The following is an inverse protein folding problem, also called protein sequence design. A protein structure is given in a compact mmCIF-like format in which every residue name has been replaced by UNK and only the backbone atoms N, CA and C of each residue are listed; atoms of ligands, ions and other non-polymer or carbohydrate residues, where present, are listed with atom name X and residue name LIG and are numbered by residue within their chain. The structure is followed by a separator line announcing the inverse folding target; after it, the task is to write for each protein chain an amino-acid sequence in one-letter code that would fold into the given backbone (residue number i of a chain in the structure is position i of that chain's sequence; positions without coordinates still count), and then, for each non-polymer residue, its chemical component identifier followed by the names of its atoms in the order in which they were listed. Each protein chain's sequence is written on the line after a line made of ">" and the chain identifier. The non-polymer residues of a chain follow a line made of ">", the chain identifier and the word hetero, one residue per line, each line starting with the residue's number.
data_IF_706762340155
#
_entry.id   IF_706762340155
#
_cell.length_a   1.000
_cell.length_b   1.000
_cell.length_c   1.000
_cell.angle_alpha   90.00
_cell.angle_beta   90.00
_cell.angle_gamma   90.00
#
_symmetry.space_group_name_H-M   'P 1'
#
loop_
_entity.id
_entity.type
_entity.pdbx_description
1 polymer ?
#
# COMPACT_ATOMS: atom_id res chain seq x y z
N UNK A 1 64.86 -16.37 -16.70
CA UNK A 1 63.84 -15.68 -16.38
C UNK A 1 63.95 -14.93 -17.86
N UNK A 2 62.55 -16.19 -18.41
CA UNK A 2 62.03 -16.18 -20.39
C UNK A 2 60.71 -14.85 -20.17
N UNK A 3 61.30 -13.88 -20.93
CA UNK A 3 60.17 -12.99 -21.01
C UNK A 3 60.02 -12.92 -22.62
N UNK A 4 59.23 -14.10 -22.68
CA UNK A 4 58.28 -14.44 -24.27
C UNK A 4 56.84 -14.56 -23.26
N UNK A 5 56.26 -13.46 -23.40
CA UNK A 5 54.81 -13.49 -23.59
C UNK A 5 54.66 -12.07 -23.95
N UNK A 6 55.23 -11.30 -24.65
CA UNK A 6 54.17 -9.72 -25.34
C UNK A 6 53.23 -10.37 -25.91
N UNK A 7 51.67 -9.95 -25.42
CA UNK A 7 50.74 -10.05 -26.45
C UNK A 7 50.86 -9.49 -27.51
N UNK A 8 51.73 -9.61 -28.56
CA UNK A 8 52.14 -9.16 -29.74
C UNK A 8 50.69 -9.79 -30.63
N UNK A 9 49.55 -8.96 -31.39
CA UNK A 9 48.55 -9.61 -31.88
C UNK A 9 49.18 -9.96 -33.13
N UNK A 10 49.18 -10.93 -33.89
CA UNK A 10 49.40 -11.59 -35.02
C UNK A 10 49.76 -10.38 -36.06
N UNK A 11 50.56 -10.46 -37.05
CA UNK A 11 50.50 -9.16 -38.05
C UNK A 11 49.09 -9.51 -38.81
N UNK A 12 48.81 -10.75 -38.92
CA UNK A 12 47.98 -11.71 -39.88
C UNK A 12 46.41 -10.79 -39.35
N UNK A 13 45.89 -10.49 -37.73
CA UNK A 13 44.80 -9.93 -37.25
C UNK A 13 44.58 -8.57 -37.96
N UNK A 14 45.42 -8.09 -38.52
CA UNK A 14 45.17 -6.88 -39.15
C UNK A 14 45.18 -6.30 -40.88
N UNK A 15 44.74 -8.00 -41.71
CA UNK A 15 45.07 -7.69 -42.52
C UNK A 15 43.42 -7.15 -43.07
N UNK A 16 43.39 -6.31 -44.15
CA UNK A 16 42.74 -5.51 -45.09
C UNK A 16 41.92 -6.15 -45.54
N UNK A 17 42.00 -7.70 -45.82
CA UNK A 17 41.17 -8.62 -46.52
C UNK A 17 40.22 -9.33 -45.37
N UNK A 18 39.12 -9.83 -46.02
CA UNK A 18 38.38 -10.82 -45.04
C UNK A 18 38.91 -11.99 -44.85
N UNK A 19 38.69 -12.69 -43.49
CA UNK A 19 39.28 -13.79 -43.02
C UNK A 19 38.67 -14.25 -42.14
N UNK A 20 38.91 -15.93 -42.21
CA UNK A 20 37.84 -16.56 -41.39
C UNK A 20 36.24 -16.38 -41.76
N UNK A 21 35.99 -16.73 -43.03
CA UNK A 21 34.82 -16.73 -43.54
C UNK A 21 34.07 -17.77 -43.54
N UNK A 22 32.86 -17.78 -42.53
CA UNK A 22 31.94 -18.98 -41.91
C UNK A 22 30.63 -18.82 -42.27
N UNK A 23 29.58 -19.73 -42.61
CA UNK A 23 28.45 -19.57 -42.75
C UNK A 23 27.75 -19.89 -41.62
N UNK A 24 26.70 -18.88 -41.45
CA UNK A 24 26.29 -18.58 -40.11
C UNK A 24 24.59 -19.38 -39.89
N UNK A 25 23.97 -18.93 -41.25
CA UNK A 25 22.72 -19.36 -41.40
C UNK A 25 22.56 -19.07 -42.87
N UNK A 26 21.81 -19.91 -43.32
CA UNK A 26 21.08 -19.79 -44.92
C UNK A 26 19.70 -19.90 -44.64
N UNK A 27 19.22 -18.82 -45.22
CA UNK A 27 17.20 -19.04 -45.28
C UNK A 27 16.98 -18.31 -46.36
N UNK A 28 15.84 -18.87 -47.01
CA UNK A 28 15.46 -18.64 -48.08
C UNK A 28 16.53 -18.08 -48.92
N UNK A 29 16.42 -16.58 -49.91
CA UNK A 29 17.28 -16.24 -50.29
C UNK A 29 18.81 -15.43 -49.48
N UNK A 30 18.61 -15.32 -48.32
CA UNK A 30 19.75 -14.45 -47.65
C UNK A 30 20.92 -15.58 -46.64
N UNK A 31 21.84 -15.27 -47.31
CA UNK A 31 23.10 -16.32 -46.67
C UNK A 31 23.80 -15.03 -45.90
N UNK A 32 23.67 -15.45 -44.00
CA UNK A 32 24.33 -14.72 -43.45
C UNK A 32 26.07 -15.25 -43.03
N UNK A 33 27.09 -14.98 -42.92
CA UNK A 33 28.33 -15.07 -42.83
C UNK A 33 28.64 -14.54 -41.80
N UNK A 34 29.58 -15.02 -40.46
CA UNK A 34 30.95 -14.27 -39.89
C UNK A 34 32.36 -14.09 -40.57
N UNK A 35 32.72 -13.17 -40.21
CA UNK A 35 34.15 -12.97 -41.16
C UNK A 35 34.55 -12.15 -39.96
N UNK A 36 35.89 -11.68 -40.00
CA UNK A 36 37.45 -11.16 -39.56
C UNK A 36 38.11 -9.83 -40.25
N UNK A 37 37.83 -8.33 -40.23
CA UNK A 37 38.80 -8.14 -40.76
C UNK A 37 39.61 -7.09 -39.52
N UNK A 38 41.06 -6.78 -39.82
CA UNK A 38 41.34 -6.25 -38.77
C UNK A 38 41.68 -6.22 -37.46
N UNK A 39 41.23 -7.25 -37.12
CA UNK A 39 40.91 -8.43 -35.97
C UNK A 39 39.63 -8.13 -34.98
N UNK A 40 38.49 -7.55 -35.93
CA UNK A 40 37.23 -6.99 -35.53
C UNK A 40 36.52 -8.39 -36.06
N UNK A 41 35.28 -8.52 -35.51
CA UNK A 41 34.58 -9.39 -36.24
C UNK A 41 33.34 -8.99 -36.89
N UNK A 42 33.07 -9.22 -38.04
CA UNK A 42 31.23 -8.82 -38.78
C UNK A 42 30.63 -9.71 -39.17
N UNK A 43 29.30 -9.44 -39.44
CA UNK A 43 27.92 -10.22 -39.86
C UNK A 43 28.25 -9.82 -42.02
N UNK A 44 28.04 -10.74 -42.38
CA UNK A 44 28.07 -10.60 -44.10
C UNK A 44 26.87 -10.64 -44.01
N UNK A 45 26.05 -9.73 -44.78
CA UNK A 45 24.93 -10.38 -45.36
C UNK A 45 24.98 -10.38 -46.76
N UNK A 46 24.51 -11.72 -47.04
CA UNK A 46 24.53 -11.85 -49.00
C UNK A 46 23.64 -12.26 -49.35
N UNK A 47 23.03 -12.94 -50.42
CA UNK A 47 22.51 -13.25 -51.64
C UNK A 47 22.74 -14.60 -51.71
N UNK A 48 21.70 -15.67 -51.85
CA UNK A 48 21.89 -17.11 -51.99
C UNK A 48 21.73 -17.06 -53.74
N UNK A 49 22.81 -18.15 -54.23
CA UNK A 49 23.11 -18.01 -55.62
C UNK A 49 21.68 -18.48 -56.71
N UNK A 50 20.57 -19.19 -55.87
CA UNK A 50 19.68 -19.92 -56.12
C UNK A 50 18.37 -19.04 -56.50
N UNK A 51 18.51 -18.01 -56.20
CA UNK A 51 17.43 -16.66 -56.36
C UNK A 51 17.21 -16.82 -58.17
N UNK A 52 15.52 -17.17 -58.59
CA UNK A 52 15.23 -17.09 -59.96
C UNK A 52 15.30 -15.31 -59.92
N UNK A 53 15.12 -14.19 -59.34
CA UNK A 53 14.66 -12.87 -59.10
C UNK A 53 16.04 -12.37 -58.62
N UNK A 54 17.01 -12.60 -59.51
CA UNK A 54 18.64 -11.84 -58.70
C UNK A 54 18.48 -10.32 -58.87
N UNK A 55 17.64 -10.01 -60.10
CA UNK A 55 17.93 -8.47 -59.88
C UNK A 55 16.71 -7.33 -58.89
N UNK A 56 15.55 -7.80 -58.52
CA UNK A 56 14.84 -7.92 -57.65
C UNK A 56 15.28 -7.85 -56.24
N UNK A 57 16.21 -9.42 -56.19
CA UNK A 57 16.89 -9.23 -54.44
C UNK A 57 17.62 -8.42 -54.78
N UNK A 58 18.64 -7.90 -55.70
CA UNK A 58 19.46 -6.73 -55.29
C UNK A 58 19.53 -5.19 -55.37
N UNK A 59 17.81 -4.85 -55.55
CA UNK A 59 17.55 -3.78 -55.76
C UNK A 59 17.04 -3.73 -53.94
N UNK A 60 16.60 -4.99 -53.54
CA UNK A 60 15.91 -5.30 -51.74
C UNK A 60 16.93 -4.63 -50.88
N UNK A 61 18.62 -5.58 -51.36
CA UNK A 61 19.96 -5.60 -50.86
C UNK A 61 20.37 -4.16 -50.62
N UNK A 62 19.71 -3.22 -52.36
CA UNK A 62 20.45 -1.63 -52.13
C UNK A 62 19.68 -1.17 -51.25
N UNK A 63 18.25 -1.01 -51.30
CA UNK A 63 17.44 -0.43 -49.83
C UNK A 63 18.11 -0.86 -48.38
N UNK A 64 17.90 -1.81 -48.55
CA UNK A 64 18.44 -2.58 -47.08
C UNK A 64 19.51 -1.87 -46.56
N UNK A 65 20.43 -2.07 -47.26
CA UNK A 65 22.01 -0.91 -46.77
C UNK A 65 21.74 0.51 -46.62
N UNK A 66 21.08 1.05 -47.89
CA UNK A 66 20.24 2.24 -47.82
C UNK A 66 19.69 3.09 -46.24
N UNK A 67 19.36 2.22 -46.11
CA UNK A 67 18.46 2.39 -44.79
C UNK A 67 19.64 2.02 -43.51
N UNK A 68 19.94 1.11 -43.57
CA UNK A 68 20.51 0.54 -42.59
C UNK A 68 22.07 1.52 -42.12
N UNK A 69 22.81 1.80 -43.47
CA UNK A 69 23.56 2.92 -42.89
C UNK A 69 23.38 4.44 -42.36
N UNK A 70 21.91 4.63 -42.29
CA UNK A 70 21.41 6.20 -41.62
C UNK A 70 21.28 5.55 -40.20
N UNK A 71 21.03 4.43 -39.81
CA UNK A 71 20.77 4.15 -38.44
C UNK A 71 21.75 4.23 -37.55
N UNK A 72 22.10 5.21 -36.43
CA UNK A 72 23.26 5.43 -35.73
C UNK A 72 22.36 5.29 -34.46
N UNK A 73 22.45 4.15 -33.69
CA UNK A 73 21.34 3.88 -31.74
C UNK A 73 22.40 2.85 -31.19
N UNK A 74 22.51 2.81 -30.23
CA UNK A 74 23.13 1.59 -28.84
C UNK A 74 22.55 0.27 -29.58
N UNK A 75 21.16 0.40 -29.52
CA UNK A 75 20.41 -0.56 -29.36
C UNK A 75 20.25 -1.45 -31.03
N UNK A 76 20.44 -0.87 -31.84
CA UNK A 76 20.40 -1.51 -33.28
C UNK A 76 21.50 -2.22 -33.62
N UNK A 77 21.67 -2.81 -34.30
CA UNK A 77 23.18 -3.13 -34.98
C UNK A 77 23.52 -2.26 -36.01
N UNK A 78 24.98 -1.97 -36.17
CA UNK A 78 25.51 -1.05 -37.13
C UNK A 78 25.63 -2.06 -38.50
N UNK A 79 25.07 -0.90 -39.39
CA UNK A 79 25.57 -1.33 -40.84
C UNK A 79 26.88 -0.29 -41.14
N UNK A 80 27.59 -1.13 -42.09
CA UNK A 80 29.39 -0.62 -42.10
C UNK A 80 29.42 0.00 -43.41
N UNK A 81 29.37 -1.19 -44.50
CA UNK A 81 29.25 -1.24 -46.21
C UNK A 81 28.39 -1.94 -46.71
N UNK A 82 28.50 -1.35 -48.44
CA UNK A 82 28.11 -3.01 -48.52
C UNK A 82 29.56 -2.97 -50.07
N UNK A 83 29.41 -4.17 -50.01
CA UNK A 83 31.19 -4.63 -50.45
C UNK A 83 30.93 -6.02 -50.94
N UNK A 84 31.77 -6.12 -52.41
CA UNK A 84 31.67 -7.79 -52.85
C UNK A 84 32.73 -8.21 -52.27
N UNK A 85 32.68 -9.64 -51.66
CA UNK A 85 33.34 -10.36 -50.85
C UNK A 85 33.18 -11.97 -51.70
N UNK A 86 34.91 -11.78 -51.58
CA UNK A 86 35.01 -13.18 -52.51
C UNK A 86 34.24 -14.26 -51.86
N UNK A 87 33.79 -15.01 -52.57
CA UNK A 87 33.18 -16.65 -51.91
C UNK A 87 31.75 -16.20 -51.50
N UNK A 88 31.02 -15.14 -51.54
CA UNK A 88 29.52 -14.96 -50.78
C UNK A 88 29.16 -13.61 -51.91
N UNK A 89 30.04 -13.29 -52.31
CA UNK A 89 29.49 -12.15 -53.67
C UNK A 89 29.11 -11.06 -53.06
N UNK A 90 27.52 -9.89 -53.48
CA UNK A 90 27.68 -8.81 -52.91
C UNK A 90 26.86 -8.92 -51.63
N UNK A 91 27.71 -8.58 -50.07
CA UNK A 91 26.97 -8.51 -49.13
C UNK A 91 27.24 -7.41 -48.26
N UNK A 92 26.12 -7.12 -47.58
CA UNK A 92 25.91 -6.16 -46.91
C UNK A 92 26.56 -6.57 -45.50
N UNK A 93 27.87 -5.81 -44.82
CA UNK A 93 28.95 -5.57 -43.96
C UNK A 93 27.96 -5.09 -42.46
N UNK A 94 27.70 -5.57 -41.42
CA UNK A 94 27.62 -5.46 -40.68
C UNK A 94 27.84 -5.79 -39.12
N UNK A 95 27.69 -5.35 -38.03
CA UNK A 95 28.12 -5.31 -36.38
C UNK A 95 27.84 -7.05 -36.67
N UNK A 96 28.97 -7.21 -35.59
CA UNK A 96 28.73 -8.30 -34.81
C UNK A 96 28.55 -8.39 -33.94
N UNK A 97 27.53 -8.91 -33.20
CA UNK A 97 26.78 -8.76 -31.85
C UNK A 97 27.27 -10.57 -31.13
N UNK A 98 27.87 -9.96 -30.34
CA UNK A 98 28.62 -11.17 -28.88
C UNK A 98 27.17 -11.42 -28.58
N UNK A 99 26.06 -12.29 -28.83
CA UNK A 99 25.20 -12.25 -27.80
C UNK A 99 23.95 -13.81 -28.64
N UNK A 100 22.95 -13.60 -27.89
CA UNK A 100 21.91 -14.67 -27.75
C UNK A 100 20.59 -14.04 -28.01
N UNK A 101 19.72 -14.64 -29.10
CA UNK A 101 18.46 -14.28 -29.35
C UNK A 101 17.45 -13.70 -28.18
N UNK A 102 16.67 -13.20 -27.93
CA UNK A 102 15.57 -12.52 -27.21
C UNK A 102 14.66 -14.25 -26.29
N UNK A 103 14.88 -15.04 -27.44
CA UNK A 103 14.20 -16.20 -26.75
C UNK A 103 15.05 -17.11 -25.81
N UNK A 104 15.92 -17.18 -26.71
CA UNK A 104 17.48 -18.10 -25.55
C UNK A 104 18.12 -17.54 -24.77
N UNK A 105 17.60 -15.99 -24.87
CA UNK A 105 18.06 -15.44 -23.16
C UNK A 105 17.02 -15.75 -22.13
N UNK A 106 15.38 -15.51 -22.51
CA UNK A 106 14.24 -15.91 -21.84
C UNK A 106 14.39 -17.26 -21.35
N UNK A 107 14.69 -18.29 -21.77
CA UNK A 107 15.14 -19.66 -21.09
C UNK A 107 15.68 -19.35 -19.98
N UNK A 108 16.83 -18.23 -20.37
CA UNK A 108 18.23 -18.57 -18.75
C UNK A 108 17.20 -18.09 -17.37
N UNK A 109 15.88 -17.40 -17.84
CA UNK A 109 14.70 -17.39 -16.69
C UNK A 109 15.69 -15.56 -15.95
N UNK A 110 16.23 -14.39 -16.50
CA UNK A 110 16.58 -13.37 -16.36
C UNK A 110 15.75 -12.92 -15.23
N UNK A 111 16.32 -11.79 -14.62
CA UNK A 111 15.49 -11.40 -13.37
C UNK A 111 14.59 -10.18 -14.27
N UNK A 112 13.60 -9.56 -13.34
CA UNK A 112 12.55 -9.05 -13.42
C UNK A 112 13.07 -7.89 -13.87
N UNK A 113 14.05 -6.88 -13.07
CA UNK A 113 14.89 -6.08 -13.59
C UNK A 113 15.40 -6.06 -14.90
N UNK A 114 16.19 -7.15 -15.29
CA UNK A 114 16.63 -7.41 -16.68
C UNK A 114 15.90 -7.30 -17.84
N UNK A 115 15.00 -7.89 -17.56
CA UNK A 115 13.79 -8.05 -18.79
C UNK A 115 13.00 -6.63 -18.78
N UNK A 116 12.66 -5.92 -17.84
CA UNK A 116 12.51 -3.95 -17.75
C UNK A 116 13.40 -3.47 -18.21
N UNK A 117 14.61 -3.50 -17.99
CA UNK A 117 16.01 -3.13 -18.81
C UNK A 117 15.79 -3.39 -20.32
N UNK A 118 15.77 -4.69 -20.97
CA UNK A 118 15.47 -5.10 -22.15
C UNK A 118 14.28 -4.43 -23.01
N UNK A 119 13.23 -4.39 -22.19
CA UNK A 119 11.70 -3.60 -23.07
C UNK A 119 12.01 -2.44 -23.13
N UNK A 120 12.60 -1.47 -22.05
CA UNK A 120 12.80 -0.07 -22.06
C UNK A 120 14.03 0.15 -23.38
N UNK A 121 15.08 -0.82 -23.49
CA UNK A 121 15.99 -0.49 -25.14
C UNK A 121 15.15 -1.02 -25.84
N UNK A 122 14.55 -1.95 -26.07
CA UNK A 122 13.78 -1.98 -27.34
C UNK A 122 12.73 -1.13 -27.29
N UNK A 123 12.36 -0.45 -26.70
CA UNK A 123 11.32 0.22 -26.70
C UNK A 123 12.10 1.74 -27.34
N UNK A 124 13.41 2.30 -26.47
CA UNK A 124 14.14 3.16 -27.85
C UNK A 124 14.57 3.38 -28.68
N UNK A 125 15.29 1.89 -29.38
CA UNK A 125 14.98 1.27 -30.51
C UNK A 125 13.96 1.95 -31.40
N UNK A 126 12.75 1.26 -31.09
CA UNK A 126 11.76 1.35 -31.80
C UNK A 126 11.17 3.13 -32.44
N UNK A 127 11.60 3.37 -30.85
CA UNK A 127 10.98 5.32 -31.04
C UNK A 127 12.01 6.01 -31.66
N UNK A 128 13.17 5.45 -31.51
CA UNK A 128 14.32 5.78 -32.78
C UNK A 128 14.03 5.76 -33.99
N UNK A 129 13.55 4.27 -34.53
CA UNK A 129 13.28 4.14 -35.97
C UNK A 129 11.93 4.85 -36.39
N UNK A 130 11.04 4.96 -35.65
CA UNK A 130 9.67 5.94 -35.74
C UNK A 130 10.06 7.27 -35.79
N UNK A 131 10.96 8.01 -35.43
CA UNK A 131 11.35 9.21 -35.14
C UNK A 131 11.75 9.55 -36.59
N UNK A 132 12.52 9.06 -37.49
CA UNK A 132 12.97 8.39 -38.31
C UNK A 132 12.00 8.40 -40.02
N UNK A 133 10.83 8.22 -39.83
CA UNK A 133 9.75 7.49 -40.07
C UNK A 133 9.77 6.77 -41.05
N UNK A 134 10.91 5.64 -39.83
CA UNK A 134 11.07 4.22 -40.48
C UNK A 134 10.29 3.22 -39.68
N UNK A 135 10.21 1.92 -40.16
CA UNK A 135 9.55 0.79 -39.50
C UNK A 135 10.02 -0.45 -39.51
N UNK A 136 10.30 -1.36 -38.74
CA UNK A 136 10.86 -2.24 -38.45
C UNK A 136 10.23 -3.89 -39.28
N UNK A 137 8.91 -3.40 -39.14
CA UNK A 137 8.01 -4.56 -40.27
C UNK A 137 8.37 -6.01 -39.90
N UNK A 138 9.21 -6.73 -39.25
CA UNK A 138 9.55 -7.76 -38.85
C UNK A 138 10.49 -8.11 -37.32
N UNK A 139 9.60 -7.39 -36.08
CA UNK A 139 9.67 -7.49 -34.86
C UNK A 139 9.30 -8.80 -34.02
N UNK A 140 10.35 -9.84 -34.18
CA UNK A 140 10.34 -10.85 -33.28
C UNK A 140 11.35 -11.28 -32.69
N UNK A 141 11.49 -12.32 -31.30
CA UNK A 141 12.40 -13.19 -30.79
C UNK A 141 13.84 -13.15 -31.44
N UNK A 142 13.88 -13.29 -32.57
CA UNK A 142 15.04 -14.05 -33.62
C UNK A 142 15.82 -12.95 -34.10
N UNK A 143 15.05 -11.43 -33.97
CA UNK A 143 15.43 -10.50 -34.22
C UNK A 143 15.87 -9.13 -33.59
N UNK A 144 15.62 -9.69 -32.34
CA UNK A 144 16.54 -9.08 -30.83
C UNK A 144 17.45 -10.14 -30.30
N UNK A 145 18.52 -9.11 -29.99
CA UNK A 145 19.95 -9.93 -29.49
C UNK A 145 20.06 -9.42 -28.49
N UNK A 146 20.44 -10.17 -27.67
CA UNK A 146 21.27 -9.57 -26.23
C UNK A 146 22.16 -9.88 -25.66
N UNK A 147 23.20 -8.84 -25.49
CA UNK A 147 24.27 -8.89 -25.61
C UNK A 147 24.90 -9.91 -24.26
N UNK A 148 26.09 -10.64 -24.52
CA UNK A 148 26.83 -11.81 -23.46
C UNK A 148 27.58 -10.02 -22.41
N UNK A 149 28.14 -9.25 -22.89
CA UNK A 149 28.20 -8.33 -22.04
C UNK A 149 27.72 -7.14 -22.11
N UNK A 150 26.90 -6.97 -21.01
CA UNK A 150 26.48 -5.92 -20.12
C UNK A 150 24.96 -6.29 -20.55
N UNK A 151 24.29 -7.40 -20.75
CA UNK A 151 22.86 -7.98 -21.54
C UNK A 151 22.15 -7.01 -22.07
N UNK A 152 22.66 -5.88 -23.36
CA UNK A 152 21.93 -5.08 -24.18
C UNK A 152 21.20 -5.62 -25.22
N UNK A 153 20.17 -4.79 -25.07
CA UNK A 153 19.05 -5.06 -26.48
C UNK A 153 19.53 -4.79 -28.11
N UNK A 154 19.97 -5.13 -29.06
CA UNK A 154 20.44 -5.05 -30.22
C UNK A 154 19.71 -5.49 -31.14
N UNK A 155 19.01 -4.90 -31.80
CA UNK A 155 17.78 -4.98 -33.23
C UNK A 155 18.48 -5.27 -34.10
N UNK A 156 18.19 -6.37 -34.77
CA UNK A 156 18.91 -6.50 -35.69
C UNK A 156 17.69 -6.76 -36.92
N UNK A 157 17.98 -7.03 -38.45
CA UNK A 157 17.40 -7.46 -39.65
C UNK A 157 15.69 -6.60 -39.67
N UNK A 158 15.99 -5.70 -40.43
CA UNK A 158 14.81 -5.06 -41.10
C UNK A 158 14.00 -5.42 -41.93
N UNK A 159 12.72 -5.60 -42.28
CA UNK A 159 11.92 -6.80 -42.64
C UNK A 159 11.23 -5.93 -43.65
N UNK A 160 12.84 -5.18 -44.94
CA UNK A 160 12.30 -4.22 -45.75
C UNK A 160 11.53 -4.47 -46.75
N UNK A 161 11.37 -6.15 -46.59
CA UNK A 161 9.86 -7.11 -48.11
C UNK A 161 9.27 -6.10 -48.48
N UNK A 162 8.83 -5.17 -47.65
CA UNK A 162 6.94 -4.73 -47.22
C UNK A 162 7.31 -3.60 -47.27
N UNK A 163 7.95 -2.26 -47.66
CA UNK A 163 8.30 -0.99 -48.03
C UNK A 163 7.16 -0.49 -48.95
N UNK A 164 6.40 -1.16 -49.31
CA UNK A 164 5.26 -0.39 -50.62
C UNK A 164 4.18 -0.56 -50.03
N UNK A 165 4.30 -0.19 -48.78
CA UNK A 165 2.66 0.15 -48.18
C UNK A 165 2.56 1.60 -48.34
N UNK A 166 1.47 2.03 -48.55
CA UNK A 166 0.70 3.02 -49.41
C UNK A 166 0.52 4.08 -47.60
N UNK A 167 0.45 3.39 -46.72
CA UNK A 167 0.03 4.07 -45.33
C UNK A 167 1.25 3.53 -44.40
N UNK A 168 1.55 4.60 -43.83
CA UNK A 168 2.92 4.80 -43.46
C UNK A 168 2.34 4.57 -41.44
N UNK A 169 1.27 5.12 -41.31
CA UNK A 169 0.09 4.91 -39.69
C UNK A 169 -0.23 3.06 -39.76
N UNK A 170 -0.81 2.22 -40.75
CA UNK A 170 -0.61 1.08 -40.43
C UNK A 170 1.02 0.41 -40.17
N UNK A 171 2.08 0.56 -40.34
CA UNK A 171 3.28 0.00 -40.35
C UNK A 171 3.67 0.38 -38.85
N UNK A 172 3.35 1.51 -38.34
CA UNK A 172 3.86 2.17 -37.31
C UNK A 172 2.46 1.01 -36.34
N UNK A 173 1.68 0.68 -36.73
CA UNK A 173 0.76 -0.18 -35.49
C UNK A 173 0.88 -1.42 -35.60
N UNK A 174 1.81 -2.11 -36.71
CA UNK A 174 2.13 -3.63 -36.87
C UNK A 174 3.63 -3.56 -35.89
N UNK A 175 4.14 -2.85 -35.75
CA UNK A 175 5.40 -3.10 -34.72
C UNK A 175 5.10 -2.48 -33.35
N UNK A 176 4.12 -1.82 -33.49
CA UNK A 176 3.33 -1.54 -32.11
C UNK A 176 2.58 -3.19 -31.70
N UNK A 177 1.88 -3.37 -32.37
CA UNK A 177 1.78 -5.09 -32.30
C UNK A 177 2.37 -5.74 -31.84
N UNK A 178 3.41 -6.13 -32.97
CA UNK A 178 4.59 -6.99 -32.23
C UNK A 178 5.44 -6.59 -30.99
N UNK A 179 5.59 -5.43 -30.56
CA UNK A 179 6.17 -5.43 -29.31
C UNK A 179 5.11 -5.74 -28.05
N UNK A 180 3.54 -5.40 -28.39
CA UNK A 180 3.05 -5.93 -27.39
C UNK A 180 3.04 -7.28 -27.34
N UNK A 181 3.16 -8.31 -28.57
CA UNK A 181 3.55 -9.60 -28.70
C UNK A 181 5.06 -10.26 -27.56
N UNK A 182 5.71 -9.42 -27.85
CA UNK A 182 7.25 -9.23 -27.16
C UNK A 182 6.97 -8.84 -25.38
N UNK A 183 6.60 -7.90 -25.27
CA UNK A 183 5.87 -7.47 -24.14
C UNK A 183 5.58 -9.12 -23.57
N UNK A 184 4.69 -9.72 -24.06
CA UNK A 184 4.16 -10.68 -23.51
C UNK A 184 5.13 -11.86 -23.09
N UNK A 185 6.17 -12.16 -24.00
CA UNK A 185 7.31 -13.12 -23.63
C UNK A 185 8.25 -12.49 -22.48
N UNK A 186 8.60 -11.31 -22.53
CA UNK A 186 8.99 -11.05 -21.35
C UNK A 186 8.12 -10.63 -20.17
N UNK A 187 6.88 -10.45 -20.16
CA UNK A 187 6.09 -10.68 -18.78
C UNK A 187 4.74 -11.11 -18.87
N UNK A 188 4.54 -12.39 -19.10
CA UNK A 188 3.62 -13.41 -19.13
C UNK A 188 2.30 -12.86 -18.25
N UNK A 189 2.87 -12.77 -17.12
CA UNK A 189 1.24 -12.60 -16.24
C UNK A 189 1.37 -10.73 -15.86
N UNK A 190 2.41 -10.07 -16.45
CA UNK A 190 2.29 -8.77 -16.26
C UNK A 190 1.87 -7.93 -17.49
N UNK A 191 1.74 -6.53 -17.13
CA UNK A 191 0.83 -5.46 -18.73
C UNK A 191 0.12 -6.32 -19.56
N UNK A 192 -0.66 -6.83 -18.89
CA UNK A 192 -2.18 -7.45 -19.82
C UNK A 192 -3.05 -6.48 -20.61
N UNK A 193 -3.33 -5.42 -19.97
CA UNK A 193 -3.85 -4.01 -20.24
C UNK A 193 -3.27 -3.44 -21.39
N UNK A 194 -1.95 -3.63 -21.10
CA UNK A 194 -1.16 -2.93 -21.91
C UNK A 194 -0.69 -3.24 -23.50
N UNK A 195 -1.04 -4.55 -23.24
CA UNK A 195 -0.85 -5.89 -24.60
C UNK A 195 -1.94 -5.66 -25.19
N UNK A 196 -3.37 -5.67 -24.67
CA UNK A 196 -4.48 -5.73 -24.98
C UNK A 196 -4.68 -4.07 -26.00
N UNK A 197 -3.89 -3.13 -25.30
CA UNK A 197 -3.93 -1.71 -26.36
C UNK A 197 -3.09 -1.62 -27.22
N UNK A 198 -2.18 -2.20 -27.46
CA UNK A 198 -0.91 -2.42 -27.90
C UNK A 198 -2.28 -3.38 -29.25
N UNK A 199 -2.39 -4.47 -29.10
CA UNK A 199 -2.98 -5.27 -30.19
C UNK A 199 -4.53 -4.12 -30.78
N UNK A 200 -5.26 -4.06 -30.16
CA UNK A 200 -6.52 -3.05 -30.54
C UNK A 200 -6.16 -1.71 -31.19
N UNK A 201 -4.68 -1.10 -31.20
CA UNK A 201 -4.46 -0.07 -32.42
C UNK A 201 -4.85 1.44 -31.09
N UNK A 202 -4.75 1.28 -29.69
CA UNK A 202 -4.66 2.43 -28.56
C UNK A 202 -3.84 3.35 -28.69
N UNK A 203 -2.64 2.71 -29.13
CA UNK A 203 -1.65 3.97 -29.24
C UNK A 203 -1.57 4.66 -30.32
N UNK A 204 -1.06 5.72 -30.72
CA UNK A 204 -0.49 6.14 -31.68
C UNK A 204 0.52 5.89 -32.31
N UNK A 205 2.20 6.06 -31.35
CA UNK A 205 2.97 5.77 -31.29
C UNK A 205 3.78 4.78 -30.16
N UNK A 206 5.31 4.89 -30.22
CA UNK A 206 6.13 3.85 -28.90
C UNK A 206 6.01 5.02 -27.98
N UNK A 207 5.85 6.11 -27.92
CA UNK A 207 6.11 7.31 -27.24
C UNK A 207 5.07 7.67 -26.38
N UNK A 208 3.76 7.15 -26.73
CA UNK A 208 2.62 6.87 -25.74
C UNK A 208 2.45 5.55 -24.51
N UNK A 209 2.94 4.43 -25.14
CA UNK A 209 3.72 3.44 -24.98
C UNK A 209 4.21 3.65 -23.44
N UNK A 210 5.66 4.03 -23.61
CA UNK A 210 6.63 4.60 -22.60
C UNK A 210 5.83 5.45 -21.66
N UNK A 211 5.03 6.48 -21.78
CA UNK A 211 4.25 6.87 -20.62
C UNK A 211 3.74 6.30 -20.23
N UNK A 212 2.69 5.55 -20.63
CA UNK A 212 1.78 4.55 -19.96
C UNK A 212 2.55 3.65 -19.04
N UNK A 213 4.29 2.98 -19.41
CA UNK A 213 4.85 2.51 -18.77
C UNK A 213 5.35 2.91 -17.31
N UNK A 214 5.83 4.35 -17.84
CA UNK A 214 6.26 4.76 -16.78
C UNK A 214 5.20 5.39 -15.40
N UNK A 215 4.08 5.82 -15.81
CA UNK A 215 2.50 5.96 -15.02
C UNK A 215 2.54 4.99 -14.59
N UNK A 216 2.49 3.58 -14.78
CA UNK A 216 2.30 2.57 -14.04
C UNK A 216 3.26 2.32 -13.30
N UNK A 217 4.54 2.63 -12.99
CA UNK A 217 5.75 2.25 -12.43
C UNK A 217 5.95 3.35 -11.49
N UNK A 218 5.55 4.46 -11.87
CA UNK A 218 5.08 5.68 -10.33
C UNK A 218 4.35 5.13 -9.82
N UNK A 219 3.22 4.80 -10.13
CA UNK A 219 1.85 4.81 -9.41
C UNK A 219 2.51 3.34 -8.22
N UNK A 220 3.14 2.77 -9.25
CA UNK A 220 3.51 0.87 -7.97
C UNK A 220 4.44 1.41 -6.87
N UNK A 221 5.20 2.07 -7.30
CA UNK A 221 6.41 3.37 -6.20
C UNK A 221 5.66 3.71 -5.25
N UNK A 222 4.39 4.67 -5.12
CA UNK A 222 3.87 5.37 -4.64
C UNK A 222 2.81 4.74 -3.63
N UNK A 223 1.86 3.60 -4.51
CA UNK A 223 1.10 3.01 -3.84
C UNK A 223 1.28 2.30 -2.32
N UNK A 224 2.58 2.31 -1.76
CA UNK A 224 2.80 1.96 -0.37
C UNK A 224 2.80 3.02 0.42
N UNK A 225 3.67 4.12 -0.02
CA UNK A 225 3.43 5.43 1.04
C UNK A 225 2.02 5.77 1.35
N UNK A 226 1.00 5.93 0.23
CA UNK A 226 -0.37 5.95 0.42
C UNK A 226 -0.80 4.73 1.31
N UNK A 227 -0.43 3.83 1.08
CA UNK A 227 -1.13 3.01 2.01
C UNK A 227 -0.59 2.93 3.42
N UNK A 228 1.03 3.54 3.38
CA UNK A 228 1.09 3.84 5.07
C UNK A 228 0.81 4.97 5.82
N UNK A 229 0.45 6.23 4.80
CA UNK A 229 -0.29 7.54 5.61
C UNK A 229 -1.70 7.29 5.73
N UNK A 230 -2.52 6.69 5.17
CA UNK A 230 -3.68 5.80 5.42
C UNK A 230 -3.88 4.91 7.21
N UNK A 231 -2.59 3.78 6.64
CA UNK A 231 -3.05 3.35 8.13
C UNK A 231 -2.71 4.28 9.13
N UNK A 232 -1.77 5.58 9.53
CA UNK A 232 -1.50 6.24 10.42
C UNK A 232 -2.31 7.22 10.34
N UNK A 233 -3.39 7.46 9.34
CA UNK A 233 -4.67 8.22 9.87
C UNK A 233 -5.61 7.65 10.41
N UNK A 234 -5.92 6.85 9.85
CA UNK A 234 -6.94 5.16 10.94
C UNK A 234 -6.13 4.83 12.52
N UNK A 235 -5.13 4.58 12.70
CA UNK A 235 -4.26 4.32 13.85
C UNK A 235 -4.46 5.69 14.63
N UNK A 236 -4.39 7.13 14.58
CA UNK A 236 -4.27 8.17 14.87
C UNK A 236 -5.87 8.97 15.26
N UNK A 237 -7.05 7.97 14.36
CA UNK A 237 -8.47 8.44 14.77
C UNK A 237 -8.68 7.34 15.64
N UNK A 238 -8.57 6.07 15.83
CA UNK A 238 -8.84 5.59 16.81
C UNK A 238 -8.21 5.57 17.88
N UNK A 239 -6.81 6.22 18.12
CA UNK A 239 -6.09 6.47 19.33
C UNK A 239 -7.26 7.79 20.25
N UNK A 240 -7.48 8.58 19.11
CA UNK A 240 -8.51 9.80 19.88
C UNK A 240 -9.70 8.94 20.41
N UNK A 241 -10.50 8.16 19.32
CA UNK A 241 -11.97 7.50 19.79
C UNK A 241 -11.61 6.78 20.89
N UNK A 242 -10.48 6.22 21.27
CA UNK A 242 -10.36 5.20 22.55
C UNK A 242 -9.68 6.02 23.61
N UNK A 243 -9.32 7.26 23.39
CA UNK A 243 -9.04 8.73 24.68
C UNK A 243 -10.43 9.34 24.68
N UNK A 244 -11.23 9.45 24.13
CA UNK A 244 -12.41 10.10 24.82
C UNK A 244 -13.57 9.21 25.66
N UNK A 245 -13.15 7.30 24.80
CA UNK A 245 -14.29 6.34 25.92
C UNK A 245 -13.47 6.41 26.79
N UNK A 246 -12.23 6.79 27.25
CA UNK A 246 -11.38 6.62 28.14
C UNK A 246 -11.78 7.99 29.28
N UNK A 247 -11.87 8.90 28.69
CA UNK A 247 -12.15 10.04 29.27
C UNK A 247 -13.68 10.30 29.48
N UNK A 248 -14.43 9.76 28.88
CA UNK A 248 -16.44 9.35 29.38
C UNK A 248 -16.30 8.51 30.12
N UNK A 249 -15.53 7.22 30.52
CA UNK A 249 -15.47 6.02 31.62
C UNK A 249 -15.06 6.70 32.66
N UNK A 250 -13.85 7.50 32.79
CA UNK A 250 -13.33 8.29 33.74
C UNK A 250 -14.33 9.26 34.99
N UNK A 251 -15.07 10.24 34.00
CA UNK A 251 -16.01 10.96 34.27
C UNK A 251 -17.50 10.29 35.17
N UNK A 252 -17.94 9.31 34.60
CA UNK A 252 -19.23 8.03 34.80
C UNK A 252 -18.33 7.62 36.32
N UNK A 253 -16.92 7.12 36.60
CA UNK A 253 -16.25 6.74 37.89
C UNK A 253 -16.69 7.50 39.01
N UNK A 254 -15.97 8.86 37.85
CA UNK A 254 -16.19 9.73 39.24
C UNK A 254 -17.69 10.47 40.07
N UNK A 255 -18.60 9.98 39.06
CA UNK A 255 -20.02 10.79 39.75
C UNK A 255 -20.67 9.06 40.19
N UNK A 256 -19.82 8.09 39.88
CA UNK A 256 -20.43 6.87 40.34
C UNK A 256 -19.78 6.99 41.76
N UNK A 257 -18.77 7.32 42.25
CA UNK A 257 -18.05 7.40 43.47
C UNK A 257 -18.92 9.22 44.22
N UNK A 258 -18.82 9.71 43.46
CA UNK A 258 -19.75 10.61 44.41
C UNK A 258 -21.29 10.51 44.75
N UNK A 259 -21.83 9.93 44.08
CA UNK A 259 -23.00 9.19 44.10
C UNK A 259 -23.33 8.25 45.72
N UNK A 260 -22.41 7.23 45.68
CA UNK A 260 -21.89 6.29 46.40
C UNK A 260 -21.27 6.82 48.12
N UNK A 261 -20.79 7.98 47.77
CA UNK A 261 -20.47 8.67 49.01
C UNK A 261 -21.34 9.54 49.69
N UNK A 262 -22.22 9.92 48.76
CA UNK A 262 -23.57 10.96 49.34
C UNK A 262 -24.62 9.33 49.64
N UNK A 263 -24.70 8.53 49.36
CA UNK A 263 -25.47 7.60 49.96
C UNK A 263 -24.84 7.28 51.07
N UNK A 264 -23.59 6.60 51.27
CA UNK A 264 -23.15 6.17 52.77
C UNK A 264 -23.55 7.35 53.72
N UNK A 265 -23.22 8.70 53.25
CA UNK A 265 -23.22 9.88 53.90
C UNK A 265 -24.87 9.95 54.61
N UNK A 266 -25.36 9.70 53.90
CA UNK A 266 -27.15 9.50 54.10
C UNK A 266 -27.94 8.24 55.30
N UNK A 267 -26.81 7.23 54.65
CA UNK A 267 -27.32 5.97 55.86
C UNK A 267 -26.33 6.07 57.16
N UNK A 268 -24.98 6.53 57.24
CA UNK A 268 -24.68 7.03 58.69
C UNK A 268 -25.24 8.20 59.39
N UNK A 269 -26.10 8.85 58.77
CA UNK A 269 -26.84 10.32 59.50
C UNK A 269 -28.27 9.12 59.69
N UNK A 270 -28.93 8.58 58.99
CA UNK A 270 -30.34 8.05 59.47
C UNK A 270 -29.88 7.15 60.55
N UNK A 271 -28.66 6.26 60.59
CA UNK A 271 -28.36 5.71 62.16
C UNK A 271 -28.22 6.12 63.16
N UNK A 272 -27.38 7.60 63.27
CA UNK A 272 -27.30 8.67 63.75
C UNK A 272 -28.47 8.89 64.70
N UNK A 273 -29.37 9.20 64.19
CA UNK A 273 -30.66 9.67 64.02
C UNK A 273 -31.66 8.60 65.16
N UNK A 274 -31.50 7.12 64.91
CA UNK A 274 -32.15 5.79 65.39
C UNK A 274 -31.27 6.01 66.94
N UNK A 275 -29.60 6.18 66.38
CA UNK A 275 -29.31 6.00 67.91
C UNK A 275 -29.38 6.95 68.70
N UNK A 276 -29.68 8.80 68.34
CA UNK A 276 -30.31 9.37 69.20
C UNK A 276 -32.42 9.02 70.05
N UNK A 277 -32.79 8.93 68.93
CA UNK A 277 -34.24 8.39 69.14
C UNK A 277 -34.25 6.82 70.32
N UNK A 278 -33.53 6.23 70.03
CA UNK A 278 -33.13 4.90 71.33
C UNK A 278 -32.74 5.58 72.83
N UNK A 279 -31.61 6.15 72.21
CA UNK A 279 -31.13 7.32 73.64
C UNK A 279 -32.14 8.22 74.74
N UNK A 280 -32.70 8.62 73.89
CA UNK A 280 -33.97 9.72 74.54
C UNK A 280 -35.07 8.90 74.96
N UNK A 281 -35.46 7.79 74.35
CA UNK A 281 -36.40 6.91 74.89
C UNK A 281 -35.89 6.41 75.89
N UNK A 282 -34.92 5.57 75.97
CA UNK A 282 -34.54 5.14 77.46
C UNK A 282 -34.17 5.99 78.24
N UNK A 283 -34.06 7.16 78.19
CA UNK A 283 -34.03 8.57 79.08
C UNK A 283 -35.38 8.29 79.87
N UNK A 284 -36.86 8.60 78.99
CA UNK A 284 -37.84 8.80 79.15
C UNK A 284 -38.25 7.52 80.01
N UNK A 285 -37.98 6.26 79.67
CA UNK A 285 -38.37 5.00 80.02
C UNK A 285 -37.79 4.77 81.78
N UNK A 286 -36.78 5.45 81.95
CA UNK A 286 -36.15 5.27 83.14
C UNK A 286 -36.46 6.66 83.59
N UNK A 287 -37.34 7.91 83.27
CA UNK A 287 -37.88 8.92 84.19
C UNK A 287 -39.75 8.36 84.54
N UNK A 288 -40.07 7.23 83.72
CA UNK A 288 -41.37 6.73 83.74
C UNK A 288 -41.65 5.90 84.95
N UNK A 289 -40.54 5.18 85.07
CA UNK A 289 -40.56 4.14 85.92
C UNK A 289 -39.65 4.52 87.65
N UNK A 290 -39.80 5.92 87.58
CA UNK A 290 -39.22 6.48 88.85
C UNK A 290 -40.73 7.34 88.95
N UNK A 291 -41.65 7.38 88.88
CA UNK A 291 -42.26 8.17 88.77
C UNK A 291 -43.76 7.59 89.61
N UNK A 292 -44.16 7.71 90.92
CA UNK A 292 -44.93 7.23 91.73
C UNK A 292 -46.21 7.47 91.71
N UNK A 293 -46.70 8.77 91.32
CA UNK A 293 -48.02 9.67 90.91
C UNK A 293 -48.39 9.82 89.70
N UNK A 294 -49.78 9.82 89.57
CA UNK A 294 -50.65 9.88 88.20
C UNK A 294 -50.64 11.64 88.17
N UNK A 295 -50.46 12.54 87.48
CA UNK A 295 -50.75 13.65 87.07
C UNK A 295 -51.44 14.56 85.94
N UNK A 296 -51.59 14.44 85.52
CA UNK A 296 -52.42 15.45 84.57
C UNK A 296 -52.13 15.65 83.23
N UNK A 297 -52.27 14.83 82.21
CA UNK A 297 -51.14 15.07 81.27
C UNK A 297 -50.56 16.14 80.35
N UNK A 298 -50.73 17.31 80.42
CA UNK A 298 -50.51 18.71 80.30
C UNK A 298 -49.16 19.32 81.27
N UNK A 299 -49.19 18.72 82.58
CA UNK A 299 -47.99 19.33 83.21
C UNK A 299 -46.81 17.97 83.95
N UNK A 300 -47.13 16.63 83.61
CA UNK A 300 -46.54 15.10 84.02
C UNK A 300 -44.70 16.12 82.78
N UNK A 301 -43.33 16.13 84.14
CA UNK A 301 -42.15 15.95 83.64
C UNK A 301 -42.06 15.41 82.20
N UNK A 302 -42.83 14.00 81.82
CA UNK A 302 -41.88 13.48 80.83
C UNK A 302 -42.73 14.72 79.57
N UNK A 303 -44.12 14.87 79.28
CA UNK A 303 -44.97 15.37 78.49
C UNK A 303 -43.70 16.83 78.44
N UNK A 304 -43.33 17.31 79.25
CA UNK A 304 -42.73 18.68 78.99
C UNK A 304 -41.16 18.29 78.10
N UNK A 305 -40.42 17.10 78.77
CA UNK A 305 -39.67 16.64 78.24
C UNK A 305 -39.40 16.24 77.17
N UNK A 306 -40.93 15.76 76.75
CA UNK A 306 -40.74 15.35 75.44
C UNK A 306 -40.93 16.71 73.82
N UNK A 307 -41.77 17.52 74.85
CA UNK A 307 -41.25 18.80 73.92
C UNK A 307 -40.28 19.68 73.48
N UNK A 308 -39.73 20.12 74.67
CA UNK A 308 -38.48 20.28 74.80
C UNK A 308 -37.44 19.97 73.76
N UNK A 309 -37.36 17.98 74.13
CA UNK A 309 -36.54 17.31 73.22
C UNK A 309 -36.94 17.41 71.64
N UNK A 310 -38.54 17.53 71.09
CA UNK A 310 -38.58 17.89 70.18
C UNK A 310 -38.21 18.88 69.24
N UNK A 311 -38.14 20.09 69.71
CA UNK A 311 -37.45 21.44 69.72
C UNK A 311 -35.83 21.16 69.43
N UNK A 312 -35.65 20.94 70.31
CA UNK A 312 -34.18 20.27 70.14
C UNK A 312 -33.59 19.67 69.49
N UNK A 313 -33.82 18.21 69.12
CA UNK A 313 -33.88 17.41 68.10
C UNK A 313 -34.00 18.33 66.47
N UNK A 314 -35.19 19.04 66.59
CA UNK A 314 -35.59 19.46 65.12
C UNK A 314 -34.55 20.39 64.90
N UNK A 315 -33.94 21.44 66.12
CA UNK A 315 -33.24 22.37 65.42
C UNK A 315 -31.81 21.98 64.96
N UNK A 316 -31.07 20.75 66.05
CA UNK A 316 -30.50 19.68 65.65
C UNK A 316 -30.21 19.20 64.07
N UNK A 317 -31.25 18.97 63.59
CA UNK A 317 -31.40 18.18 62.62
C UNK A 317 -31.56 19.45 61.25
N UNK A 318 -32.67 20.79 61.56
CA UNK A 318 -32.68 21.78 61.16
C UNK A 318 -31.15 22.86 61.18
N UNK A 319 -30.07 22.60 61.83
CA UNK A 319 -29.20 22.87 61.54
C UNK A 319 -28.23 21.92 60.92
N UNK A 320 -27.82 20.72 61.13
CA UNK A 320 -27.04 19.52 60.47
C UNK A 320 -27.44 19.78 58.88
N UNK A 321 -28.45 19.85 58.03
CA UNK A 321 -29.03 19.58 57.04
C UNK A 321 -29.44 20.94 56.47
N UNK A 322 -28.31 22.17 56.17
CA UNK A 322 -29.31 22.94 55.25
C UNK A 322 -28.69 23.59 54.07
N UNK A 323 -27.87 22.44 53.72
CA UNK A 323 -27.96 22.35 52.16
C UNK A 323 -28.26 21.37 51.61
N UNK A 324 -29.04 20.22 51.90
CA UNK A 324 -30.26 19.42 51.80
C UNK A 324 -31.34 19.31 52.04
N UNK A 325 -32.53 19.70 51.47
CA UNK A 325 -33.80 19.95 51.81
C UNK A 325 -34.86 19.04 52.17
N UNK A 326 -34.46 18.04 51.08
CA UNK A 326 -34.78 16.71 51.01
C UNK A 326 -34.82 15.63 51.92
N UNK A 327 -33.18 15.56 52.26
CA UNK A 327 -32.37 15.13 52.91
C UNK A 327 -33.34 15.49 54.69
N UNK A 328 -32.94 16.51 54.70
CA UNK A 328 -33.77 17.00 56.28
C UNK A 328 -35.28 16.90 56.11
N UNK A 329 -35.88 16.99 55.40
CA UNK A 329 -37.30 16.23 55.35
C UNK A 329 -37.39 15.30 55.88
N UNK A 330 -37.01 13.64 55.14
CA UNK A 330 -36.13 12.66 55.22
C UNK A 330 -36.41 12.32 56.36
N UNK A 331 -35.45 13.02 57.19
CA UNK A 331 -34.58 12.66 58.55
C UNK A 331 -35.80 13.24 59.89
N UNK A 332 -36.78 14.81 59.33
CA UNK A 332 -37.46 14.79 60.14
C UNK A 332 -38.91 14.15 60.50
N UNK A 333 -39.45 13.41 58.95
CA UNK A 333 -40.32 12.57 59.21
C UNK A 333 -40.11 11.52 59.49
N UNK A 334 -38.68 10.61 59.58
CA UNK A 334 -38.48 9.19 60.27
C UNK A 334 -38.52 9.95 61.84
N UNK A 335 -38.27 10.41 62.42
CA UNK A 335 -37.84 11.23 63.50
C UNK A 335 -39.15 11.41 64.13
N UNK A 336 -40.03 12.29 63.36
CA UNK A 336 -41.45 12.04 63.89
C UNK A 336 -42.11 10.97 64.11
N UNK A 337 -42.18 10.21 62.97
CA UNK A 337 -43.04 8.52 62.60
C UNK A 337 -42.34 7.87 64.11
N UNK A 338 -41.30 7.82 63.98
CA UNK A 338 -40.69 6.96 65.25
C UNK A 338 -40.88 6.91 66.49
N UNK A 339 -40.13 8.34 67.05
CA UNK A 339 -40.27 8.96 68.13
C UNK A 339 -41.45 8.91 68.72
N UNK A 340 -42.50 9.54 67.72
CA UNK A 340 -44.27 9.78 67.87
C UNK A 340 -44.63 8.01 68.26
N UNK A 341 -44.49 7.19 67.32
CA UNK A 341 -44.96 6.07 67.73
C UNK A 341 -44.62 5.18 69.37
N UNK A 342 -42.88 5.15 69.51
CA UNK A 342 -42.39 4.96 70.58
C UNK A 342 -43.01 5.65 71.90
N UNK A 343 -42.98 6.73 72.01
CA UNK A 343 -43.62 7.73 72.98
C UNK A 343 -45.32 7.28 73.52
N UNK A 344 -45.67 6.89 72.38
CA UNK A 344 -47.12 6.25 72.81
C UNK A 344 -47.57 5.41 73.22
N UNK A 345 -46.52 4.27 72.65
CA UNK A 345 -46.26 3.03 73.36
C UNK A 345 -46.17 2.89 74.97
N UNK A 346 -44.87 3.94 75.40
CA UNK A 346 -44.11 4.35 76.77
C UNK A 346 -45.24 4.66 77.56
N UNK A 347 -46.22 5.71 76.73
CA UNK A 347 -47.33 6.06 77.69
C UNK A 347 -49.08 5.48 77.77
N UNK A 348 -48.72 4.22 76.78
CA UNK A 348 -49.76 2.83 76.87
C UNK A 348 -49.48 2.08 78.35
N UNK A 349 -48.37 2.19 78.11
CA UNK A 349 -47.53 0.95 78.64
C UNK A 349 -47.73 1.20 80.55
N UNK A 350 -47.42 3.03 80.26
CA UNK A 350 -47.55 3.87 81.78
C UNK A 350 -48.94 3.87 82.05
N UNK A 351 -49.85 3.50 81.81
CA UNK A 351 -51.38 3.55 81.94
C UNK A 351 -51.93 2.15 82.32
N UNK A 352 -51.48 1.01 81.66
CA UNK A 352 -51.85 -0.28 81.80
C UNK A 352 -50.95 -0.40 83.11
N UNK A 353 -50.23 -0.10 83.87
CA UNK A 353 -48.77 -0.88 85.00
C UNK A 353 -49.80 0.18 85.78
N UNK A 354 -50.54 0.94 85.74
CA UNK A 354 -51.09 1.71 87.28
C UNK A 354 -52.63 1.87 87.07
N UNK A 355 -53.47 0.78 88.10
CA UNK A 355 -54.70 0.69 88.15
C UNK A 355 -55.28 2.47 88.88
N UNK A 356 -56.33 2.93 87.83
CA UNK A 356 -56.92 3.95 88.44
C UNK A 356 -57.53 3.65 89.92
N UNK A 357 -57.34 4.36 90.93
CA UNK A 357 -58.18 4.41 92.20
C UNK A 357 -58.29 6.27 92.20
#
# INVERSE_FOLDING_TARGET
>A
MDISDSGFISPAAFSAEWQGIALLQQRNHNCLYTASRYGKRYVLKGLSADSQSLTDMLLLQQKEFSLGITLNHPNIAETYSLEEVADCGRCIVMEYVDGITLAEWLATNPSHSARQRAMLQLLDALEYIHSLQLVHHDLKSSNILITRNGQNVKLIDFGLSELDTTNPQNDIQHDIQKFGQTLQLLFPSRYKRLRQQCQNGRFANMAAIRLSIEKRQRRQKYIPYVIAIIVLIISALLSVHTYRIYQESEQMAQVANEYAQQKQREEEMIEQIYRLINQEIEQLQSVADKSTSYFSYTQHPLYMGIWALQAQVRDSLANCYADSPDLKHKCIEIWVQEFGTRVMQIDSQVKQSKPIH
#
